data_IF_780240374163
#
_entry.id   IF_780240374163
#
_cell.length_a   1.000
_cell.length_b   1.000
_cell.length_c   1.000
_cell.angle_alpha   90.00
_cell.angle_beta   90.00
_cell.angle_gamma   90.00
#
_symmetry.space_group_name_H-M   'P 1'
#
loop_
_entity.id
_entity.type
_entity.pdbx_description
1 polymer ?
#
# COMPACT_ATOMS: atom_id res chain seq x y z
N UNK A 1 1.98 5.58 -39.29
CA UNK A 1 0.71 5.29 -38.77
C UNK A 1 0.74 6.93 -38.12
N UNK A 2 -0.26 7.90 -38.48
CA UNK A 2 -0.50 9.15 -37.65
C UNK A 2 -1.64 8.74 -36.61
N UNK A 3 -1.28 9.56 -35.37
CA UNK A 3 -2.79 9.36 -34.46
C UNK A 3 -3.83 10.61 -35.05
N UNK A 4 -5.15 9.71 -34.79
CA UNK A 4 -6.03 10.76 -35.04
C UNK A 4 -6.11 12.23 -33.68
N UNK A 5 -6.77 13.38 -34.13
CA UNK A 5 -6.78 14.36 -33.21
C UNK A 5 -7.64 13.70 -32.16
N UNK A 6 -8.68 12.54 -32.42
CA UNK A 6 -9.48 12.14 -31.28
C UNK A 6 -8.65 11.65 -30.16
N UNK A 7 -7.58 10.43 -30.43
CA UNK A 7 -6.59 9.68 -30.22
C UNK A 7 -5.93 10.39 -29.51
N UNK A 8 -5.34 11.01 -30.07
CA UNK A 8 -4.50 11.85 -28.91
C UNK A 8 -5.26 13.17 -28.63
N UNK A 9 -6.40 13.61 -28.43
CA UNK A 9 -7.13 14.12 -27.13
C UNK A 9 -7.39 13.28 -25.80
N UNK A 10 -7.55 11.94 -26.43
CA UNK A 10 -8.08 10.55 -25.00
C UNK A 10 -6.77 10.35 -24.49
N UNK A 11 -5.28 10.36 -25.10
CA UNK A 11 -3.91 9.98 -24.74
C UNK A 11 -3.77 11.09 -23.83
N UNK A 12 -4.10 12.56 -24.03
CA UNK A 12 -3.60 13.99 -23.14
C UNK A 12 -4.36 13.50 -21.96
N UNK A 13 -5.92 12.95 -22.05
CA UNK A 13 -6.70 13.45 -20.69
C UNK A 13 -5.69 11.94 -19.82
N UNK A 14 -5.83 10.86 -20.29
CA UNK A 14 -5.36 9.53 -19.49
C UNK A 14 -3.96 10.09 -19.19
N UNK A 15 -2.88 10.54 -19.44
CA UNK A 15 -1.33 11.16 -18.82
C UNK A 15 -1.55 12.04 -17.93
N UNK A 16 -2.61 13.12 -18.42
CA UNK A 16 -3.43 14.13 -17.32
C UNK A 16 -3.40 13.24 -15.90
N UNK A 17 -4.87 12.29 -16.30
CA UNK A 17 -5.45 11.73 -15.06
C UNK A 17 -4.13 10.79 -14.13
N UNK A 18 -3.12 10.35 -14.51
CA UNK A 18 -2.04 9.39 -14.27
C UNK A 18 -1.09 10.67 -13.76
N UNK A 19 -1.18 11.74 -14.16
CA UNK A 19 -0.18 12.77 -13.87
C UNK A 19 1.38 12.56 -14.28
N UNK A 20 1.15 12.07 -15.77
CA UNK A 20 2.54 11.96 -16.31
C UNK A 20 2.93 12.43 -17.76
N UNK A 21 3.35 12.57 -18.69
CA UNK A 21 3.76 12.73 -19.53
C UNK A 21 3.15 11.54 -20.74
N UNK A 22 2.46 11.93 -21.59
CA UNK A 22 2.15 11.10 -23.18
C UNK A 22 3.27 10.16 -23.44
N UNK A 23 4.40 10.37 -23.57
CA UNK A 23 5.75 9.94 -23.96
C UNK A 23 5.93 8.93 -22.83
N UNK A 24 5.87 9.12 -21.44
CA UNK A 24 5.93 8.18 -20.17
C UNK A 24 5.14 7.23 -20.63
N UNK A 25 3.81 7.87 -20.66
CA UNK A 25 2.43 6.57 -20.38
C UNK A 25 2.73 5.56 -21.66
N UNK A 26 2.97 6.27 -23.00
CA UNK A 26 3.09 5.50 -24.49
C UNK A 26 4.21 4.11 -23.69
N UNK A 27 5.26 4.76 -23.26
CA UNK A 27 6.48 3.80 -22.86
C UNK A 27 6.02 2.78 -21.55
N UNK A 28 5.34 3.13 -20.40
CA UNK A 28 4.95 2.25 -19.65
C UNK A 28 3.74 1.30 -20.19
N UNK A 29 3.00 1.77 -21.49
CA UNK A 29 1.98 0.77 -22.10
C UNK A 29 2.58 -0.09 -22.90
N UNK A 30 3.60 0.38 -22.88
CA UNK A 30 4.82 -1.10 -24.16
C UNK A 30 5.45 -1.80 -23.11
N UNK A 31 5.86 -1.58 -22.01
CA UNK A 31 6.74 -2.02 -21.27
C UNK A 31 5.51 -2.73 -20.12
N UNK A 32 4.59 -2.71 -20.04
CA UNK A 32 3.90 -3.44 -18.78
C UNK A 32 2.59 -3.77 -19.61
N UNK A 33 1.70 -4.71 -20.45
CA UNK A 33 0.67 -4.76 -21.01
C UNK A 33 -0.52 -5.12 -19.91
N UNK A 34 -0.17 -5.22 -18.68
CA UNK A 34 -1.82 -4.54 -17.73
C UNK A 34 -1.95 -2.70 -17.77
N UNK A 35 -1.21 -2.45 -18.77
CA UNK A 35 -1.20 -0.89 -18.40
C UNK A 35 -1.96 -0.51 -19.68
N UNK A 36 -2.20 -1.50 -20.68
CA UNK A 36 -3.36 -1.79 -21.90
C UNK A 36 -4.51 -2.05 -21.81
N UNK A 37 -4.82 -2.73 -20.64
CA UNK A 37 -6.01 -3.47 -20.23
C UNK A 37 -7.29 -2.66 -19.45
N UNK A 38 -7.55 -2.13 -20.85
CA UNK A 38 -8.57 -1.34 -21.59
C UNK A 38 -9.70 -2.52 -21.76
N UNK A 39 -10.36 -3.02 -21.17
CA UNK A 39 -12.01 -3.84 -21.69
C UNK A 39 -12.92 -2.55 -21.27
N UNK A 40 -12.93 -1.80 -22.35
CA UNK A 40 -14.46 -0.96 -22.54
C UNK A 40 -15.52 -1.31 -21.32
N UNK A 41 -15.61 -2.37 -20.40
CA UNK A 41 -16.81 -2.29 -19.77
C UNK A 41 -16.51 -1.98 -17.80
N UNK A 42 -15.24 -1.50 -17.38
CA UNK A 42 -15.39 -0.83 -16.76
C UNK A 42 -16.22 0.48 -16.10
N UNK A 43 -17.12 0.48 -15.92
CA UNK A 43 -17.96 1.76 -15.25
C UNK A 43 -17.39 2.82 -13.86
N UNK A 44 -16.45 1.95 -13.66
CA UNK A 44 -15.61 2.66 -12.24
C UNK A 44 -15.06 3.83 -12.47
N UNK A 45 -15.05 4.64 -11.66
CA UNK A 45 -14.04 5.67 -11.17
C UNK A 45 -12.64 5.37 -11.47
N UNK A 46 -11.56 5.00 -12.34
CA UNK A 46 -10.26 4.38 -12.00
C UNK A 46 -9.74 5.46 -11.21
N UNK A 47 -8.93 5.29 -10.08
CA UNK A 47 -8.15 5.45 -9.32
C UNK A 47 -6.94 5.09 -10.05
N UNK A 48 -6.20 6.23 -10.06
CA UNK A 48 -4.37 6.29 -10.71
C UNK A 48 -3.77 4.95 -10.38
N UNK A 49 -2.81 4.83 -10.84
CA UNK A 49 -1.66 3.90 -10.12
C UNK A 49 -1.16 4.41 -9.17
N UNK A 50 -0.67 6.23 -9.35
CA UNK A 50 -0.04 6.65 -8.62
C UNK A 50 -0.38 6.70 -7.29
N UNK A 51 -2.08 7.29 -7.39
CA UNK A 51 -2.40 6.92 -6.26
C UNK A 51 -2.79 5.48 -5.59
N UNK A 52 -2.82 4.38 -6.34
CA UNK A 52 -2.87 3.10 -5.61
C UNK A 52 -1.29 3.34 -5.07
N UNK A 53 -0.63 3.41 -5.44
CA UNK A 53 1.12 3.43 -4.93
C UNK A 53 1.01 4.58 -3.29
N UNK A 54 0.16 5.66 -3.79
CA UNK A 54 0.58 6.24 -2.90
C UNK A 54 -0.43 5.42 -1.56
N UNK A 55 -1.49 5.09 -1.84
CA UNK A 55 -2.49 4.07 -0.63
C UNK A 55 -1.53 2.70 0.14
N UNK A 56 -0.86 2.44 -0.88
CA UNK A 56 -0.12 1.20 -0.33
C UNK A 56 1.13 1.41 0.20
N UNK A 57 1.80 2.80 -0.27
CA UNK A 57 2.93 3.03 0.17
C UNK A 57 2.40 4.24 2.17
N UNK A 58 1.10 4.64 2.27
CA UNK A 58 0.34 4.89 3.17
C UNK A 58 0.15 3.77 4.26
N UNK A 59 -0.20 2.60 3.48
CA UNK A 59 -0.57 1.17 4.56
C UNK A 59 0.76 0.84 5.28
N UNK A 60 1.62 0.45 4.34
CA UNK A 60 3.12 0.37 4.57
C UNK A 60 3.52 1.85 5.82
N UNK A 61 3.40 2.50 5.72
CA UNK A 61 3.60 3.21 6.53
C UNK A 61 3.36 2.84 8.13
N UNK A 62 1.80 2.95 8.38
CA UNK A 62 1.21 2.60 9.27
C UNK A 62 1.41 1.34 10.07
N UNK A 63 1.95 0.27 9.17
CA UNK A 63 2.66 -1.01 9.33
C UNK A 63 3.68 -0.86 10.66
N UNK A 64 4.75 0.19 9.59
CA UNK A 64 5.90 0.14 10.40
C UNK A 64 6.08 0.88 11.22
N UNK A 65 4.96 1.54 11.95
CA UNK A 65 4.89 2.64 13.01
C UNK A 65 4.01 1.76 14.17
N UNK A 66 3.13 0.28 13.85
CA UNK A 66 2.89 -0.02 14.83
C UNK A 66 4.29 -0.98 14.95
N UNK A 67 4.99 -1.49 14.16
CA UNK A 67 6.21 -2.20 14.23
C UNK A 67 7.16 -1.77 15.40
N UNK A 68 7.34 -0.67 15.03
CA UNK A 68 8.13 0.46 16.47
C UNK A 68 7.74 0.40 17.54
N UNK A 69 6.30 0.44 17.26
CA UNK A 69 5.52 0.94 18.51
C UNK A 69 5.35 -0.82 19.30
N UNK A 70 5.24 -1.20 18.91
CA UNK A 70 5.54 -3.00 19.12
C UNK A 70 7.52 -3.48 19.94
N UNK A 71 8.00 -2.43 19.32
CA UNK A 71 9.56 -2.77 19.20
C UNK A 71 9.95 -2.01 20.63
N UNK A 72 9.39 -0.65 20.79
CA UNK A 72 9.75 -0.11 21.84
C UNK A 72 8.61 -0.41 23.12
N UNK A 73 7.81 -1.47 23.05
CA UNK A 73 7.22 -1.63 24.17
C UNK A 73 8.01 -3.10 25.01
N UNK A 74 8.35 -3.67 23.78
CA UNK A 74 9.47 -4.90 24.77
C UNK A 74 10.66 -4.31 24.75
N UNK A 75 11.74 -3.50 24.45
CA UNK A 75 12.46 -2.91 24.65
C UNK A 75 12.17 -2.16 26.50
N UNK A 76 11.32 -1.56 26.52
CA UNK A 76 10.90 -1.35 28.06
C UNK A 76 10.50 -2.00 28.83
N UNK A 77 9.92 -3.00 28.66
CA UNK A 77 9.92 -4.31 29.13
C UNK A 77 11.20 -5.06 29.61
N UNK A 78 11.99 -5.45 28.77
CA UNK A 78 13.32 -5.67 29.05
C UNK A 78 14.11 -4.89 29.77
N UNK A 79 13.94 -3.46 29.58
CA UNK A 79 15.11 -2.54 30.68
C UNK A 79 14.50 -2.49 31.88
N UNK A 80 13.24 -2.65 32.49
CA UNK A 80 12.70 -2.91 33.26
C UNK A 80 13.20 -4.38 33.57
N UNK A 81 12.69 -5.17 33.79
CA UNK A 81 12.90 -6.57 34.17
C UNK A 81 14.69 -6.36 34.28
N UNK A 82 15.34 -6.19 33.68
CA UNK A 82 17.05 -6.23 34.00
C UNK A 82 17.39 -5.29 35.12
N UNK A 83 16.50 -4.22 35.27
CA UNK A 83 17.17 -3.32 36.30
C UNK A 83 16.71 -3.57 37.80
N UNK A 84 15.10 -4.45 37.98
CA UNK A 84 14.27 -4.67 38.94
C UNK A 84 14.09 -5.85 39.27
N UNK A 85 14.76 -6.99 38.78
CA UNK A 85 14.41 -8.85 38.82
C UNK A 85 12.95 -8.83 39.15
N UNK A 86 12.09 -8.09 38.83
CA UNK A 86 10.82 -8.00 39.02
C UNK A 86 9.85 -7.89 38.21
N UNK A 87 8.70 -8.36 37.79
CA UNK A 87 7.85 -8.29 37.13
C UNK A 87 6.50 -7.06 37.49
N UNK A 88 7.40 -5.23 36.95
CA UNK A 88 6.48 -4.49 37.22
C UNK A 88 4.85 -4.79 36.42
N UNK A 89 3.82 -4.47 37.56
CA UNK A 89 2.40 -4.42 37.08
C UNK A 89 2.19 -3.83 35.75
N UNK A 90 3.00 -3.13 35.02
CA UNK A 90 2.90 -2.00 33.44
C UNK A 90 3.41 -3.20 32.64
N UNK A 91 3.56 -4.41 32.31
CA UNK A 91 4.14 -5.40 32.04
C UNK A 91 3.44 -6.08 31.38
N UNK A 92 2.08 -6.70 32.04
CA UNK A 92 0.55 -6.46 31.20
C UNK A 92 -0.11 -6.04 30.10
N UNK A 93 -0.09 -4.84 30.92
CA UNK A 93 -0.37 -3.71 30.33
C UNK A 93 0.35 -3.37 28.59
N UNK A 94 1.85 -3.31 28.73
CA UNK A 94 2.66 -3.36 27.29
C UNK A 94 2.67 -4.67 26.66
N UNK A 95 2.34 -5.88 26.90
CA UNK A 95 2.47 -7.03 26.20
C UNK A 95 1.15 -7.14 25.93
N UNK A 96 0.18 -6.54 26.37
CA UNK A 96 -1.28 -6.30 25.57
C UNK A 96 -1.40 -5.39 24.70
N UNK A 97 -0.85 -4.23 24.62
CA UNK A 97 -0.59 -3.30 23.62
C UNK A 97 0.06 -3.96 22.46
N UNK A 98 1.23 -4.62 22.72
CA UNK A 98 1.97 -5.39 21.78
C UNK A 98 1.50 -6.05 20.54
N UNK A 99 0.92 -7.24 21.20
CA UNK A 99 -0.74 -8.08 21.09
C UNK A 99 -1.32 -7.47 19.48
N UNK A 100 -2.01 -6.37 20.44
CA UNK A 100 -2.81 -5.58 19.54
C UNK A 100 -2.24 -4.90 18.55
N UNK A 101 -1.45 -4.26 18.66
CA UNK A 101 -0.38 -4.01 17.31
C UNK A 101 -0.38 -4.75 16.40
N UNK A 102 -0.11 -5.99 16.49
CA UNK A 102 0.07 -7.61 16.11
C UNK A 102 -0.90 -7.93 15.22
N UNK A 103 -2.35 -8.02 15.77
CA UNK A 103 -3.04 -8.37 15.42
C UNK A 103 -3.22 -7.05 14.03
N UNK A 104 -3.35 -5.90 14.43
CA UNK A 104 -3.62 -4.80 13.78
C UNK A 104 -2.70 -4.95 12.29
N UNK A 105 -1.63 -5.17 12.19
CA UNK A 105 -0.61 -5.59 11.93
C UNK A 105 -0.83 -6.80 10.46
N UNK A 106 -1.53 -7.57 11.50
CA UNK A 106 -2.07 -9.32 10.83
C UNK A 106 -3.15 -8.90 9.87
N UNK A 107 -4.03 -8.28 10.66
CA UNK A 107 -4.81 -7.61 9.47
C UNK A 107 -5.03 -6.69 8.54
N UNK A 108 -4.01 -5.89 8.68
CA UNK A 108 -3.74 -5.03 7.63
C UNK A 108 -2.93 -5.62 6.66
N UNK A 109 -2.08 -6.49 6.88
CA UNK A 109 -1.06 -6.90 5.91
C UNK A 109 -2.20 -8.05 4.91
N UNK A 110 -3.25 -8.86 5.69
CA UNK A 110 -3.98 -9.64 4.76
C UNK A 110 -4.88 -8.92 3.88
N UNK A 111 -5.08 -8.04 4.21
CA UNK A 111 -5.88 -6.53 3.06
C UNK A 111 -5.47 -6.01 2.24
N UNK A 112 -4.01 -6.18 2.31
CA UNK A 112 -3.08 -6.05 1.08
C UNK A 112 -2.37 -7.34 0.51
N UNK A 113 -2.51 -8.06 1.06
CA UNK A 113 -1.68 -9.63 0.32
C UNK A 113 -3.16 -9.94 -0.45
N UNK A 114 -4.33 -10.05 -0.80
CA UNK A 114 -5.44 -10.32 -1.93
C UNK A 114 -4.45 -10.02 -3.28
N UNK A 115 -4.27 -10.71 -4.09
CA UNK A 115 -3.50 -10.71 -5.10
C UNK A 115 -3.76 -10.39 -6.17
N UNK A 116 -3.10 -9.20 -6.74
CA UNK A 116 -3.52 -8.83 -8.44
C UNK A 116 -3.42 -10.14 -9.19
N UNK A 117 -4.12 -10.73 -9.37
CA UNK A 117 -4.50 -11.78 -10.41
C UNK A 117 -5.85 -12.93 -9.67
N UNK A 118 -6.08 -12.71 -8.93
CA UNK A 118 -7.43 -13.72 -8.64
C UNK A 118 -9.23 -13.01 -9.19
N UNK A 119 -8.76 -12.07 -10.46
CA UNK A 119 -10.03 -12.19 -11.43
C UNK A 119 -9.83 -12.73 -12.62
N UNK A 120 -8.75 -13.66 -12.94
CA UNK A 120 -8.92 -13.69 -13.78
C UNK A 120 -8.87 -15.21 -14.23
N UNK A 121 -10.08 -16.19 -13.87
CA UNK A 121 -10.25 -17.83 -14.34
C UNK A 121 -11.89 -17.53 -14.17
#
# INVERSE_FOLDING_TARGET
>A
MKLTDQEEQLLRMRATAERVSVQRLLLACTLDPEWRADDEESVAPRTSRRDEAIAALAAAGELRNLLAAIGNNINQIAAHVNATDDLAEDVVPALDAARRACDAVTTRMRAVAVPRGAAAR
#
